data_IF_754563877275
#
_entry.id   IF_754563877275
#
_cell.length_a   1.000
_cell.length_b   1.000
_cell.length_c   1.000
_cell.angle_alpha   90.00
_cell.angle_beta   90.00
_cell.angle_gamma   90.00
#
_symmetry.space_group_name_H-M   'P 1'
#
loop_
_entity.id
_entity.type
_entity.pdbx_description
1 polymer ?
#
# COMPACT_ATOMS: atom_id res chain seq x y z
N UNK A 1 -29.45 -2.64 -16.67
CA UNK A 1 -28.54 -1.56 -16.49
C UNK A 1 -28.02 -1.68 -17.88
N UNK A 2 -27.87 -0.45 -18.63
CA UNK A 2 -27.08 -0.57 -19.81
C UNK A 2 -25.80 -0.69 -20.30
N UNK A 3 -25.53 -1.66 -20.86
CA UNK A 3 -24.14 -2.47 -21.18
C UNK A 3 -23.26 -1.12 -22.14
N UNK A 4 -23.86 -0.10 -22.44
CA UNK A 4 -22.94 1.10 -22.54
C UNK A 4 -22.76 1.64 -21.98
N UNK A 5 -23.27 2.52 -21.28
CA UNK A 5 -22.96 2.83 -19.65
C UNK A 5 -22.16 2.22 -19.04
N UNK A 6 -22.18 0.84 -18.73
CA UNK A 6 -21.14 0.29 -18.03
C UNK A 6 -20.07 0.19 -18.79
N UNK A 7 -19.78 0.06 -19.47
CA UNK A 7 -18.50 0.13 -20.43
C UNK A 7 -18.15 1.70 -20.30
N UNK A 8 -18.51 2.33 -20.38
CA UNK A 8 -18.22 3.99 -20.42
C UNK A 8 -17.27 4.20 -19.23
N UNK A 9 -18.09 3.81 -17.92
CA UNK A 9 -18.07 4.21 -16.61
C UNK A 9 -16.43 3.58 -16.27
N UNK A 10 -16.28 2.47 -17.15
CA UNK A 10 -15.22 1.75 -16.74
C UNK A 10 -13.80 2.49 -17.56
N UNK A 11 -14.75 2.45 -18.77
CA UNK A 11 -13.55 3.49 -19.79
C UNK A 11 -13.05 4.48 -19.17
N UNK A 12 -14.27 5.31 -18.47
CA UNK A 12 -13.58 6.89 -17.96
C UNK A 12 -13.05 6.55 -16.86
N UNK A 13 -13.13 5.10 -15.74
CA UNK A 13 -11.97 5.55 -14.91
C UNK A 13 -10.87 4.53 -15.33
N UNK A 14 -10.83 3.85 -16.34
CA UNK A 14 -9.53 3.87 -17.21
C UNK A 14 -8.06 4.87 -17.53
N UNK A 15 -8.99 5.95 -17.60
CA UNK A 15 -8.61 7.02 -18.19
C UNK A 15 -7.91 8.26 -17.21
N UNK A 16 -8.58 8.06 -15.96
CA UNK A 16 -8.46 8.59 -14.69
C UNK A 16 -7.13 7.96 -13.92
N UNK A 17 -7.14 7.03 -13.66
CA UNK A 17 -6.00 6.26 -13.15
C UNK A 17 -4.62 5.67 -14.06
N UNK A 18 -4.84 6.03 -15.68
CA UNK A 18 -3.59 6.16 -16.01
C UNK A 18 -3.37 7.80 -15.97
N UNK A 19 -4.02 8.97 -15.97
CA UNK A 19 -3.54 10.38 -15.53
C UNK A 19 -3.26 10.39 -14.10
N UNK A 20 -3.78 9.42 -13.03
CA UNK A 20 -2.88 9.34 -12.02
C UNK A 20 -1.89 9.00 -11.75
N UNK A 21 -1.62 8.09 -12.49
CA UNK A 21 -0.19 7.11 -12.30
C UNK A 21 1.18 8.33 -12.86
N UNK A 22 0.74 8.72 -14.13
CA UNK A 22 1.06 9.96 -14.49
C UNK A 22 1.80 10.79 -14.14
N UNK A 23 0.78 11.45 -13.22
CA UNK A 23 1.49 12.59 -12.39
C UNK A 23 2.44 11.92 -11.11
N UNK A 24 2.04 10.96 -10.34
CA UNK A 24 3.08 10.32 -9.26
C UNK A 24 4.03 10.17 -10.20
N UNK A 25 4.25 9.20 -10.88
CA UNK A 25 5.10 9.77 -11.87
C UNK A 25 6.43 10.94 -11.34
N UNK A 26 5.70 11.92 -12.64
CA UNK A 26 6.41 12.68 -12.42
C UNK A 26 7.22 13.53 -11.06
N UNK A 27 6.56 13.10 -10.19
CA UNK A 27 6.42 13.70 -8.32
C UNK A 27 7.69 12.79 -8.67
N UNK A 28 7.65 11.16 -8.87
CA UNK A 28 8.57 10.65 -8.18
C UNK A 28 9.91 10.73 -9.10
N UNK A 29 10.09 11.22 -10.02
CA UNK A 29 11.43 11.37 -11.01
C UNK A 29 11.61 13.00 -10.96
N UNK A 30 10.65 14.54 -10.44
CA UNK A 30 11.36 15.52 -9.95
C UNK A 30 10.82 15.59 -8.64
N UNK A 31 11.72 15.46 -7.89
CA UNK A 31 11.07 15.64 -6.87
C UNK A 31 11.65 17.13 -6.14
N UNK A 32 12.41 17.44 -7.28
CA UNK A 32 12.34 19.53 -6.71
C UNK A 32 11.03 20.29 -6.88
N UNK A 33 9.81 19.48 -7.34
CA UNK A 33 8.88 20.13 -8.21
C UNK A 33 7.64 19.36 -7.09
N UNK A 34 6.54 20.84 -6.83
CA UNK A 34 5.77 19.76 -6.34
C UNK A 34 3.93 19.71 -6.73
N UNK A 35 3.83 18.17 -6.79
CA UNK A 35 2.80 18.06 -7.67
C UNK A 35 1.57 17.71 -6.99
N UNK A 36 1.92 17.96 -5.57
CA UNK A 36 0.70 17.51 -4.47
C UNK A 36 -0.76 18.06 -5.27
N UNK A 37 -1.01 19.30 -5.62
CA UNK A 37 -2.48 19.87 -6.05
C UNK A 37 -2.79 18.98 -6.88
N UNK A 38 -1.76 18.69 -7.60
CA UNK A 38 -2.42 17.81 -9.08
C UNK A 38 -2.52 16.12 -8.56
N UNK A 39 -2.28 15.86 -7.53
CA UNK A 39 -2.07 14.55 -7.36
C UNK A 39 -3.29 14.69 -6.18
N UNK A 40 -3.58 15.57 -5.93
CA UNK A 40 -5.19 15.59 -4.93
C UNK A 40 -6.50 15.46 -5.70
N UNK A 41 -6.23 16.41 -7.11
CA UNK A 41 -7.18 16.07 -8.01
C UNK A 41 -7.10 14.95 -8.53
N UNK A 42 -5.81 14.41 -9.02
CA UNK A 42 -6.19 13.25 -10.00
C UNK A 42 -6.40 11.96 -8.63
N UNK A 43 -6.46 12.25 -7.65
CA UNK A 43 -6.97 11.28 -6.30
C UNK A 43 -8.67 11.55 -6.60
N UNK A 44 -8.90 13.06 -6.75
CA UNK A 44 -10.42 12.83 -6.38
C UNK A 44 -11.16 12.02 -7.91
N UNK A 45 -10.46 12.68 -9.07
CA UNK A 45 -11.26 12.27 -10.30
C UNK A 45 -11.26 10.58 -10.10
N UNK A 46 -10.15 9.66 -9.85
CA UNK A 46 -10.36 8.41 -9.68
C UNK A 46 -11.28 7.83 -9.20
N UNK A 47 -11.13 8.57 -7.51
CA UNK A 47 -12.62 8.28 -6.36
C UNK A 47 -14.06 8.23 -7.10
N UNK A 48 -14.50 9.20 -7.90
CA UNK A 48 -15.41 9.69 -8.46
C UNK A 48 -15.68 8.58 -9.41
N UNK A 49 -14.10 8.26 -10.23
CA UNK A 49 -15.00 7.34 -11.38
C UNK A 49 -15.36 5.74 -10.48
N UNK A 50 -14.03 6.02 -9.97
CA UNK A 50 -14.53 4.54 -8.76
C UNK A 50 -15.89 4.56 -8.35
N UNK A 51 -16.59 5.91 -7.54
CA UNK A 51 -17.70 5.22 -7.22
C UNK A 51 -18.97 5.13 -8.14
N UNK A 52 -18.85 5.34 -9.31
CA UNK A 52 -19.38 5.15 -10.35
C UNK A 52 -19.57 3.72 -10.55
N UNK A 53 -18.60 2.87 -10.74
CA UNK A 53 -18.71 1.66 -11.07
C UNK A 53 -19.04 0.72 -9.72
N UNK A 54 -18.84 1.49 -8.32
CA UNK A 54 -19.46 0.32 -7.41
C UNK A 54 -20.67 -0.17 -7.33
N UNK A 55 -21.65 0.53 -8.38
CA UNK A 55 -22.78 -0.46 -8.27
C UNK A 55 -23.22 -1.60 -9.14
N UNK A 56 -21.73 -1.95 -9.93
CA UNK A 56 -21.77 -3.02 -10.96
C UNK A 56 -21.06 -3.99 -10.49
N UNK A 57 -20.52 -4.06 -9.24
CA UNK A 57 -19.86 -5.42 -7.95
C UNK A 57 -20.49 -5.61 -7.03
N UNK A 58 -20.36 -6.32 -6.24
CA UNK A 58 -20.37 -6.48 -4.68
C UNK A 58 -19.48 -6.19 -3.75
N UNK A 59 -20.08 -5.06 -3.18
CA UNK A 59 -19.26 -4.20 -2.19
C UNK A 59 -19.21 -5.11 -1.14
N UNK A 60 -19.42 -6.36 -0.50
CA UNK A 60 -19.51 -7.13 0.70
C UNK A 60 -18.00 -8.00 -0.60
N UNK A 61 -17.56 -8.28 -1.14
CA UNK A 61 -16.65 -9.26 -1.71
C UNK A 61 -15.30 -8.12 -2.16
N UNK A 62 -15.86 -6.77 -2.52
CA UNK A 62 -14.52 -5.99 -2.74
C UNK A 62 -13.95 -5.74 -0.99
N UNK A 63 -14.90 -5.21 -0.29
CA UNK A 63 -14.18 -5.16 1.45
C UNK A 63 -13.78 -6.04 1.99
N UNK A 64 -14.36 -7.70 1.56
CA UNK A 64 -13.48 -8.63 1.97
C UNK A 64 -12.23 -8.96 1.22
N UNK A 65 -11.81 -8.33 0.10
CA UNK A 65 -10.73 -8.50 -0.66
C UNK A 65 -9.78 -6.97 -0.08
N UNK A 66 -10.07 -5.57 0.48
CA UNK A 66 -8.94 -5.20 1.12
C UNK A 66 -9.02 -5.63 2.70
N UNK A 67 -9.67 -6.28 3.54
CA UNK A 67 -9.70 -6.62 4.59
C UNK A 67 -8.49 -8.13 4.26
N UNK A 68 -9.02 -8.89 3.42
CA UNK A 68 -7.60 -9.86 3.38
C UNK A 68 -6.31 -9.35 3.08
N UNK A 69 -5.63 -8.13 2.04
CA UNK A 69 -4.55 -7.26 1.88
C UNK A 69 -4.03 -6.52 3.33
N UNK A 70 -5.07 -6.01 3.66
CA UNK A 70 -4.58 -5.70 5.28
C UNK A 70 -3.61 -6.70 6.18
N UNK A 71 -4.75 -8.24 6.03
CA UNK A 71 -3.90 -9.08 6.83
C UNK A 71 -2.63 -9.51 5.98
N UNK A 72 -2.40 -9.68 5.09
CA UNK A 72 -1.61 -10.20 4.20
C UNK A 72 -0.40 -9.25 4.52
N UNK A 73 -0.70 -8.10 4.88
CA UNK A 73 0.50 -7.19 4.76
C UNK A 73 0.59 -6.41 5.90
N UNK A 74 0.13 -7.27 7.03
CA UNK A 74 0.50 -7.35 8.34
C UNK A 74 1.13 -8.59 8.98
N UNK A 75 0.82 -9.29 7.80
CA UNK A 75 1.70 -10.86 8.03
C UNK A 75 2.78 -10.32 7.69
N UNK A 76 3.45 -9.78 6.31
CA UNK A 76 4.74 -9.36 6.59
C UNK A 76 5.30 -8.79 7.35
N UNK A 77 4.91 -7.77 7.76
CA UNK A 77 5.49 -6.61 8.55
C UNK A 77 6.00 -7.42 10.22
N UNK A 78 4.96 -8.55 10.55
CA UNK A 78 5.05 -9.19 11.90
C UNK A 78 6.74 -10.06 11.61
N UNK A 79 6.09 -10.69 9.92
CA UNK A 79 7.25 -11.65 10.03
C UNK A 79 8.62 -10.46 9.54
N UNK A 80 8.90 -9.72 9.08
CA UNK A 80 10.38 -9.25 8.89
C UNK A 80 10.59 -8.27 10.22
N UNK A 81 9.35 -7.94 11.45
CA UNK A 81 9.82 -7.02 12.92
C UNK A 81 10.50 -8.57 13.27
N UNK A 82 10.18 -9.97 13.11
CA UNK A 82 10.52 -10.97 13.82
C UNK A 82 11.91 -11.87 13.68
N UNK A 83 12.02 -11.37 12.20
CA UNK A 83 13.33 -11.12 11.27
C UNK A 83 15.07 -10.78 12.32
N UNK A 84 14.08 -9.14 12.13
CA UNK A 84 15.01 -8.40 12.43
C UNK A 84 15.44 -8.65 13.85
N UNK A 85 14.56 -8.77 15.10
CA UNK A 85 14.46 -9.51 16.35
C UNK A 85 15.60 -10.42 16.72
N UNK A 86 15.43 -11.42 15.79
CA UNK A 86 16.02 -12.58 16.01
C UNK A 86 17.72 -12.18 15.43
N UNK A 87 17.97 -11.13 14.81
CA UNK A 87 19.26 -10.71 14.31
C UNK A 87 19.98 -10.11 15.44
N UNK A 88 19.06 -9.33 15.73
CA UNK A 88 19.77 -8.70 17.23
C UNK A 88 19.98 -8.86 18.39
N UNK A 89 19.08 -10.30 18.68
CA UNK A 89 18.92 -11.35 19.76
C UNK A 89 20.69 -12.31 19.35
N UNK A 90 20.89 -12.66 18.01
CA UNK A 90 22.43 -12.94 17.57
C UNK A 90 23.26 -12.44 17.33
N UNK A 91 23.16 -11.23 17.53
CA UNK A 91 24.68 -10.38 17.95
C UNK A 91 24.68 -10.09 19.61
N UNK A 92 23.45 -9.48 20.30
CA UNK A 92 23.62 -9.96 21.56
C UNK A 92 24.16 -11.17 22.47
N UNK A 93 23.86 -12.24 21.80
CA UNK A 93 24.60 -13.50 21.79
C UNK A 93 25.64 -13.59 21.63
N UNK A 94 26.35 -13.13 20.27
CA UNK A 94 27.89 -13.42 19.81
C UNK A 94 28.66 -11.93 20.50
N UNK A 95 28.13 -10.62 20.84
CA UNK A 95 28.64 -9.92 21.94
C UNK A 95 28.60 -9.63 23.43
N UNK A 96 27.46 -10.11 23.35
CA UNK A 96 27.08 -10.10 24.85
C UNK A 96 27.00 -11.15 25.89
N UNK A 97 26.91 -12.11 25.43
CA UNK A 97 26.88 -13.42 25.97
C UNK A 97 28.06 -13.65 26.63
N UNK A 98 29.45 -12.90 26.16
CA UNK A 98 30.56 -13.65 26.49
C UNK A 98 30.66 -12.34 27.73
N UNK A 99 30.26 -11.69 27.86
CA UNK A 99 30.16 -10.75 28.76
C UNK A 99 29.26 -10.81 29.87
N UNK A 100 28.16 -11.84 29.87
CA UNK A 100 26.94 -11.89 30.62
C UNK A 100 26.80 -13.43 31.90
N UNK A 101 27.82 -14.12 31.36
CA UNK A 101 27.51 -15.00 32.05
C UNK A 101 28.98 -14.60 33.03
N UNK A 102 29.11 -13.96 33.13
CA UNK A 102 29.64 -13.48 33.40
C UNK A 102 28.73 -12.38 33.97
N UNK A 103 28.98 -12.52 33.70
CA UNK A 103 27.59 -11.37 33.51
C UNK A 103 27.03 -11.20 33.95
N UNK A 104 27.53 -12.51 34.03
CA UNK A 104 27.09 -12.12 34.53
C UNK A 104 27.56 -12.46 34.26
N UNK A 105 27.43 -12.47 34.88
CA UNK A 105 27.58 -12.26 34.45
C UNK A 105 27.98 -12.44 33.92
N UNK A 106 28.32 -12.73 34.31
CA UNK A 106 28.11 -12.24 33.84
C UNK A 106 27.68 -12.07 33.26
#
# INVERSE_FOLDING_TARGET
>A
MDVGTCLKDHQKLVEELLELATVITQQLNKSSKDLTPQIIEEIGDVRHRMNRIMKYYDEKKIQAQIEYKRECQQKKLDHQQMIAQEKINRRANLYGGAMHDKFGKV
#
